data_IF_181848765040
#
_entry.id   IF_181848765040
#
_cell.length_a   1.000
_cell.length_b   1.000
_cell.length_c   1.000
_cell.angle_alpha   90.00
_cell.angle_beta   90.00
_cell.angle_gamma   90.00
#
_symmetry.space_group_name_H-M   'P 1'
#
loop_
_entity.id
_entity.type
_entity.pdbx_description
1 polymer ?
#
# COMPACT_ATOMS: atom_id res chain seq x y z
N UNK A 1 10.01 -5.63 -8.29
CA UNK A 1 9.11 -6.50 -8.82
C UNK A 1 8.75 -7.39 -6.84
N UNK A 2 7.59 -6.85 -6.48
CA UNK A 2 7.46 -7.25 -5.00
C UNK A 2 7.24 -8.71 -4.98
N UNK A 3 7.53 -9.51 -4.33
CA UNK A 3 8.05 -11.18 -4.02
C UNK A 3 6.54 -11.40 -3.90
N UNK A 4 5.83 -11.16 -2.85
CA UNK A 4 4.92 -11.05 -2.31
C UNK A 4 3.45 -11.25 -3.37
N UNK A 5 3.92 -10.12 -4.47
CA UNK A 5 2.30 -10.42 -5.30
C UNK A 5 2.94 -11.41 -6.58
N UNK A 6 4.10 -12.00 -6.68
CA UNK A 6 4.48 -13.37 -7.42
C UNK A 6 3.00 -14.35 -6.67
N UNK A 7 3.06 -14.42 -5.38
CA UNK A 7 1.99 -15.91 -4.95
C UNK A 7 0.49 -14.99 -4.75
N UNK A 8 0.33 -14.40 -4.91
CA UNK A 8 -1.31 -13.31 -5.12
C UNK A 8 -1.77 -13.54 -6.74
N UNK A 9 -1.24 -13.10 -7.25
CA UNK A 9 -1.33 -13.23 -9.06
C UNK A 9 -2.00 -14.51 -9.40
N UNK A 10 -1.31 -15.51 -9.13
CA UNK A 10 -1.66 -17.59 -9.93
C UNK A 10 -2.61 -17.26 -8.56
N UNK A 11 -3.18 -16.57 -6.83
CA UNK A 11 -4.09 -17.14 -6.58
C UNK A 11 -5.30 -16.67 -6.63
N UNK A 12 -5.44 -15.04 -7.31
CA UNK A 12 -6.45 -14.54 -7.59
C UNK A 12 -6.66 -14.73 -8.85
N UNK A 13 -6.07 -15.40 -9.77
CA UNK A 13 -6.66 -16.36 -11.01
C UNK A 13 -7.34 -17.64 -10.84
N UNK A 14 -6.54 -18.32 -9.72
CA UNK A 14 -7.20 -19.56 -9.19
C UNK A 14 -8.81 -19.90 -8.61
N UNK A 15 -8.69 -18.43 -7.75
CA UNK A 15 -9.87 -17.82 -7.12
C UNK A 15 -10.85 -17.41 -7.64
N UNK A 16 -10.81 -16.47 -8.58
CA UNK A 16 -11.82 -16.00 -9.01
C UNK A 16 -12.78 -16.49 -10.28
N UNK A 17 -13.30 -17.29 -9.89
CA UNK A 17 -13.80 -18.08 -11.01
C UNK A 17 -15.93 -17.70 -11.19
N UNK A 18 -16.22 -16.55 -10.60
CA UNK A 18 -17.33 -16.22 -10.76
C UNK A 18 -17.21 -15.48 -11.56
N UNK A 19 -18.29 -14.69 -12.82
CA UNK A 19 -18.51 -13.50 -13.97
C UNK A 19 -17.81 -12.14 -13.03
N UNK A 20 -18.53 -12.45 -11.75
CA UNK A 20 -18.30 -10.54 -11.33
C UNK A 20 -16.34 -11.01 -11.40
N UNK A 21 -16.11 -11.83 -10.38
CA UNK A 21 -14.49 -12.17 -9.67
C UNK A 21 -13.52 -11.91 -10.91
N UNK A 22 -13.87 -12.53 -12.06
CA UNK A 22 -13.34 -12.70 -13.90
C UNK A 22 -12.88 -11.36 -14.32
N UNK A 23 -14.28 -10.40 -14.31
CA UNK A 23 -14.00 -9.22 -14.68
C UNK A 23 -13.45 -8.44 -13.97
N UNK A 24 -13.23 -8.60 -12.78
CA UNK A 24 -12.36 -7.50 -11.90
C UNK A 24 -10.98 -7.91 -12.17
N UNK A 25 -10.70 -9.50 -12.28
CA UNK A 25 -9.57 -9.83 -12.31
C UNK A 25 -8.82 -9.20 -13.75
N UNK A 26 -9.81 -9.31 -14.93
CA UNK A 26 -9.13 -9.08 -16.15
C UNK A 26 -8.67 -7.34 -15.86
N UNK A 27 -9.89 -6.52 -15.17
CA UNK A 27 -9.90 -5.13 -15.26
C UNK A 27 -8.33 -4.94 -14.69
N UNK A 28 -7.76 -5.64 -13.75
CA UNK A 28 -7.03 -5.49 -12.76
C UNK A 28 -5.39 -5.78 -13.56
N UNK A 29 -5.44 -6.71 -14.71
CA UNK A 29 -4.90 -7.12 -15.54
C UNK A 29 -4.70 -6.02 -16.65
N UNK A 30 -5.53 -5.29 -17.00
CA UNK A 30 -5.78 -4.34 -18.16
C UNK A 30 -5.15 -3.34 -17.47
N UNK A 31 -5.14 -2.69 -16.31
CA UNK A 31 -5.08 -1.81 -15.32
C UNK A 31 -3.41 -1.72 -14.91
N UNK A 32 -3.01 -2.80 -15.02
CA UNK A 32 -0.89 -2.92 -14.80
C UNK A 32 -0.70 -3.17 -16.37
N UNK A 33 -1.24 -3.58 -16.99
CA UNK A 33 -0.41 -3.12 -18.37
C UNK A 33 -0.76 -1.74 -19.09
N UNK A 34 -1.44 -1.18 -18.90
CA UNK A 34 -2.24 0.48 -18.82
C UNK A 34 -1.01 1.38 -18.25
N UNK A 35 -0.52 1.04 -17.02
CA UNK A 35 0.36 1.51 -16.35
C UNK A 35 1.61 1.25 -16.35
N UNK A 36 2.02 -0.04 -16.46
CA UNK A 36 3.14 -0.47 -17.27
C UNK A 36 3.71 0.67 -18.45
N UNK A 37 2.80 0.66 -19.58
CA UNK A 37 3.42 1.54 -20.53
C UNK A 37 3.45 2.36 -20.30
N UNK A 38 2.49 3.41 -19.36
CA UNK A 38 2.43 5.00 -19.17
C UNK A 38 3.87 5.25 -18.00
N UNK A 39 3.54 4.33 -17.40
CA UNK A 39 5.16 4.55 -16.98
C UNK A 39 6.44 4.72 -17.33
N UNK A 40 6.91 3.41 -17.95
CA UNK A 40 7.60 3.12 -19.02
C UNK A 40 8.16 4.38 -19.74
N UNK A 41 6.73 5.00 -20.74
CA UNK A 41 7.48 6.10 -21.24
C UNK A 41 7.29 7.48 -20.49
N UNK A 42 7.67 7.24 -19.50
CA UNK A 42 8.50 8.29 -18.54
C UNK A 42 9.63 8.05 -17.91
N UNK A 43 10.21 7.09 -18.19
CA UNK A 43 11.49 6.71 -17.58
C UNK A 43 11.23 6.04 -16.31
N UNK A 44 10.03 5.64 -15.75
CA UNK A 44 9.64 5.21 -14.63
C UNK A 44 9.02 3.54 -14.35
N UNK A 45 9.54 2.72 -13.47
CA UNK A 45 9.02 1.73 -13.14
C UNK A 45 8.31 1.19 -11.98
N UNK A 46 7.38 1.29 -12.14
CA UNK A 46 5.95 1.08 -11.16
C UNK A 46 5.74 -0.19 -11.45
N UNK A 47 5.72 -1.33 -10.68
CA UNK A 47 4.89 -2.64 -10.58
C UNK A 47 4.22 -2.84 -9.88
N UNK A 48 2.69 -3.47 -9.98
CA UNK A 48 2.03 -3.80 -8.93
C UNK A 48 2.34 -4.88 -7.87
N UNK A 49 2.08 -3.84 -6.47
CA UNK A 49 2.72 -4.66 -5.04
C UNK A 49 1.84 -6.05 -4.45
N UNK A 50 2.18 -6.33 -3.47
CA UNK A 50 1.22 -7.45 -2.92
C UNK A 50 -0.55 -6.64 -2.68
N UNK A 51 -0.69 -5.85 -2.54
CA UNK A 51 -1.97 -5.03 -2.37
C UNK A 51 -2.74 -5.29 -3.27
N UNK A 52 -2.47 -4.92 -4.74
CA UNK A 52 -3.17 -4.48 -6.02
C UNK A 52 -3.80 -6.16 -5.94
N UNK A 53 -3.48 -7.17 -5.79
CA UNK A 53 -3.90 -8.07 -6.26
C UNK A 53 -4.76 -8.86 -5.22
N UNK A 54 -4.12 -8.98 -4.03
CA UNK A 54 -4.97 -8.77 -2.29
C UNK A 54 -6.79 -8.68 -2.63
N UNK A 55 -6.80 -7.31 -3.12
CA UNK A 55 -8.21 -6.94 -3.53
C UNK A 55 -9.30 -8.00 -3.95
N UNK A 56 -8.66 -8.66 -5.31
CA UNK A 56 -9.31 -9.72 -6.29
C UNK A 56 -9.09 -11.01 -4.97
N UNK A 57 -8.37 -11.12 -4.50
CA UNK A 57 -8.80 -12.55 -3.96
C UNK A 57 -9.43 -12.31 -2.78
N UNK A 58 -9.32 -11.13 -2.16
CA UNK A 58 -10.66 -11.28 -1.11
C UNK A 58 -11.94 -10.58 -1.22
N UNK A 59 -11.70 -10.02 -2.59
CA UNK A 59 -13.53 -10.49 -3.21
C UNK A 59 -13.86 -11.58 -3.54
N UNK A 60 -13.19 -12.38 -4.30
CA UNK A 60 -13.49 -13.54 -4.51
C UNK A 60 -14.44 -14.87 -3.11
N UNK A 61 -13.25 -14.25 -1.68
CA UNK A 61 -13.69 -14.80 -0.54
C UNK A 61 -15.26 -14.20 -0.07
N UNK A 62 -15.77 -13.14 -0.85
CA UNK A 62 -16.72 -12.45 -0.18
C UNK A 62 -16.57 -11.46 0.94
N UNK A 63 -15.69 -10.93 0.82
CA UNK A 63 -15.57 -9.99 2.52
C UNK A 63 -15.43 -8.98 1.29
N UNK A 64 -16.18 -8.13 2.39
CA UNK A 64 -16.59 -6.62 1.88
C UNK A 64 -15.01 -5.70 1.95
N UNK A 65 -15.09 -4.68 1.46
CA UNK A 65 -14.23 -3.81 0.83
C UNK A 65 -13.35 -3.13 2.43
N UNK A 66 -14.57 -2.89 2.59
CA UNK A 66 -14.20 -2.12 4.14
C UNK A 66 -13.82 -2.87 4.96
N UNK A 67 -13.71 -3.96 4.85
CA UNK A 67 -12.55 -4.94 5.97
C UNK A 67 -11.15 -5.31 5.38
N UNK A 68 -10.55 -4.89 4.42
CA UNK A 68 -9.37 -5.09 3.78
C UNK A 68 -8.30 -4.91 4.73
N UNK A 69 -8.46 -3.43 5.41
CA UNK A 69 -7.53 -2.79 5.96
C UNK A 69 -7.26 -3.42 7.14
N UNK A 70 -8.38 -3.97 8.16
CA UNK A 70 -8.55 -5.03 9.44
C UNK A 70 -8.09 -6.22 9.06
N UNK A 71 -8.16 -7.01 7.97
CA UNK A 71 -7.54 -8.20 7.93
C UNK A 71 -5.89 -7.91 7.35
N UNK A 72 -5.55 -6.76 6.38
CA UNK A 72 -3.89 -6.80 6.84
C UNK A 72 -3.27 -6.06 8.61
N UNK A 73 -4.28 -5.57 8.74
CA UNK A 73 -3.53 -5.51 10.41
C UNK A 73 -3.69 -6.68 11.35
N UNK A 74 -4.52 -7.26 11.02
CA UNK A 74 -4.57 -8.67 11.60
C UNK A 74 -3.56 -9.91 11.44
N UNK A 75 -3.08 -9.64 10.20
CA UNK A 75 -1.90 -10.11 9.42
C UNK A 75 -0.40 -9.51 10.41
N UNK A 76 -0.46 -7.97 10.41
CA UNK A 76 0.52 -7.46 10.36
C UNK A 76 1.11 -7.77 12.06
N UNK A 77 -0.24 -7.11 12.69
CA UNK A 77 0.14 -7.35 14.62
C UNK A 77 1.27 -8.35 14.86
N UNK A 78 1.14 -9.34 14.35
CA UNK A 78 2.25 -9.98 14.61
C UNK A 78 3.95 -9.42 14.36
N UNK A 79 3.89 -8.90 13.79
CA UNK A 79 5.42 -8.17 12.88
C UNK A 79 5.67 -6.82 14.03
N UNK A 80 4.01 -5.96 14.05
CA UNK A 80 4.14 -4.73 14.91
C UNK A 80 4.78 -5.40 16.50
N UNK A 81 4.42 -6.66 17.08
CA UNK A 81 4.68 -6.86 18.36
C UNK A 81 6.35 -7.68 18.49
N UNK A 82 6.35 -8.24 17.29
CA UNK A 82 7.77 -8.41 17.10
C UNK A 82 8.89 -7.66 17.03
N UNK A 83 8.66 -6.23 16.28
CA UNK A 83 9.62 -4.93 16.29
C UNK A 83 9.43 -4.04 17.18
N UNK A 84 8.19 -4.50 18.29
CA UNK A 84 8.22 -3.67 19.58
C UNK A 84 8.88 -4.74 20.52
N UNK A 85 8.84 -5.82 20.74
CA UNK A 85 9.51 -6.63 21.80
C UNK A 85 11.55 -6.54 20.98
N UNK A 86 11.72 -6.39 20.36
CA UNK A 86 13.04 -6.23 19.64
C UNK A 86 13.61 -4.91 20.16
N UNK A 87 12.88 -3.76 19.92
CA UNK A 87 13.11 -2.66 20.27
C UNK A 87 13.46 -2.52 21.55
N UNK A 88 12.48 -2.91 22.07
CA UNK A 88 12.51 -2.92 23.67
C UNK A 88 13.94 -3.30 24.70
N UNK A 89 14.38 -4.57 23.92
CA UNK A 89 15.59 -5.07 24.55
C UNK A 89 17.03 -3.83 24.06
N UNK A 90 16.86 -2.86 23.42
CA UNK A 90 17.97 -1.91 23.28
C UNK A 90 17.52 -0.40 23.07
N UNK A 91 16.50 0.05 23.56
CA UNK A 91 15.77 1.64 23.34
C UNK A 91 16.18 2.38 23.46
N UNK A 92 16.05 3.09 22.42
CA UNK A 92 16.39 4.73 22.36
C UNK A 92 15.31 5.35 22.12
N UNK A 93 15.17 6.56 22.84
CA UNK A 93 14.29 7.77 22.29
C UNK A 93 14.74 8.26 20.78
N UNK A 94 13.71 8.10 20.40
CA UNK A 94 13.31 8.48 19.00
C UNK A 94 13.01 10.13 19.02
N UNK A 95 13.71 10.77 18.77
CA UNK A 95 13.41 12.13 19.43
C UNK A 95 13.81 13.29 17.47
N UNK A 96 13.19 13.03 16.70
CA UNK A 96 13.57 13.34 14.98
C UNK A 96 13.34 15.14 15.19
N UNK A 97 14.22 16.11 14.73
CA UNK A 97 14.20 17.51 14.25
C UNK A 97 13.56 17.67 13.06
N UNK A 98 13.03 18.95 13.01
CA UNK A 98 12.51 19.77 11.70
C UNK A 98 13.27 20.68 11.65
N UNK A 99 13.60 21.15 10.30
CA UNK A 99 13.54 22.21 9.57
C UNK A 99 12.68 22.98 10.05
N UNK A 100 12.80 24.18 10.64
CA UNK A 100 11.33 25.02 10.49
C UNK A 100 12.36 26.26 9.19
N UNK A 101 11.28 26.10 8.35
CA UNK A 101 11.05 27.34 7.11
C UNK A 101 9.97 28.47 6.46
N UNK A 102 9.81 28.32 8.02
CA UNK A 102 8.63 29.63 8.16
C UNK A 102 9.19 30.82 7.94
N UNK A 103 8.42 32.19 8.09
CA UNK A 103 8.75 33.32 8.08
C UNK A 103 9.95 33.49 9.54
N UNK A 104 10.74 34.53 9.68
CA UNK A 104 11.41 34.74 11.19
C UNK A 104 10.27 35.63 12.29
N UNK A 105 10.79 35.38 13.01
CA UNK A 105 10.12 36.04 14.41
C UNK A 105 9.90 37.39 14.49
N UNK A 106 9.05 38.53 13.54
CA UNK A 106 9.06 39.82 13.49
C UNK A 106 8.42 40.18 12.20
N UNK A 107 8.48 38.94 10.99
CA UNK A 107 8.24 39.37 9.70
C UNK A 107 6.40 39.28 9.80
N UNK A 108 5.60 39.72 10.61
CA UNK A 108 4.34 39.55 10.15
C UNK A 108 3.73 40.44 8.89
N UNK A 109 3.58 40.31 7.93
CA UNK A 109 3.81 41.05 6.00
C UNK A 109 2.14 41.92 6.77
N UNK A 110 2.48 43.36 6.75
CA UNK A 110 1.55 44.25 6.41
C UNK A 110 0.56 44.53 5.84
N UNK A 111 -0.13 43.27 5.78
CA UNK A 111 -1.44 43.16 5.67
C UNK A 111 -2.64 42.59 6.34
N UNK A 112 -2.33 43.54 7.60
CA UNK A 112 -3.72 43.78 8.56
C UNK A 112 -3.85 45.23 9.20
N UNK A 113 -3.42 46.17 8.79
CA UNK A 113 -3.48 47.12 8.70
C UNK A 113 -4.90 47.89 8.15
#
# INVERSE_FOLDING_TARGET
MDPRAKILKPMAVEMCQDEESKNLLATLVAVEEACQREFAARDKEIWANVEFYKGAVFHSLGIPSHYFTAIFTMSRVYGYIAHFLEFRRDSHLIRPRALYTGPQIGERGKSAA
#
